data_IF_775298934192
#
_entry.id   IF_775298934192
#
_cell.length_a   1.000
_cell.length_b   1.000
_cell.length_c   1.000
_cell.angle_alpha   90.00
_cell.angle_beta   90.00
_cell.angle_gamma   90.00
#
_symmetry.space_group_name_H-M   'P 1'
#
loop_
_entity.id
_entity.type
_entity.pdbx_description
1 polymer ?
#
# COMPACT_ATOMS: atom_id res chain seq x y z
N UNK A 1 -15.86 16.34 28.09
CA UNK A 1 -14.62 15.69 28.60
C UNK A 1 -15.34 14.75 27.06
N UNK A 2 -14.98 15.26 25.68
CA UNK A 2 -15.12 14.11 24.42
C UNK A 2 -13.47 14.49 24.17
N UNK A 3 -12.67 13.68 23.79
CA UNK A 3 -11.58 13.36 23.85
C UNK A 3 -10.89 13.56 22.01
N UNK A 4 -10.32 14.90 21.45
CA UNK A 4 -9.51 14.80 20.73
C UNK A 4 -10.07 14.40 19.44
N UNK A 5 -10.69 15.73 18.67
CA UNK A 5 -11.60 14.46 17.60
C UNK A 5 -10.39 15.44 16.95
N UNK A 6 -9.06 15.65 16.33
CA UNK A 6 -7.89 16.16 15.64
C UNK A 6 -7.10 15.56 15.56
N UNK A 7 -6.87 14.07 15.26
CA UNK A 7 -5.53 13.37 14.38
C UNK A 7 -5.74 14.03 12.96
N UNK A 8 -4.66 15.11 12.91
CA UNK A 8 -4.17 15.39 11.90
C UNK A 8 -3.64 14.75 10.81
N UNK A 9 -4.87 13.86 10.02
CA UNK A 9 -4.55 12.69 8.96
C UNK A 9 -3.70 13.20 7.91
N UNK A 10 -2.56 14.07 7.99
CA UNK A 10 -1.63 14.33 7.11
C UNK A 10 -1.09 13.30 6.89
N UNK A 11 -1.26 12.23 5.80
CA UNK A 11 0.02 11.44 5.14
C UNK A 11 -0.51 10.12 4.09
N UNK A 12 -1.54 10.55 3.34
CA UNK A 12 -1.72 9.33 2.42
C UNK A 12 -3.42 8.93 2.19
N UNK A 13 -4.02 9.09 0.89
CA UNK A 13 -5.12 8.79 1.12
C UNK A 13 -5.62 7.66 1.03
N UNK A 14 -4.97 6.54 1.50
CA UNK A 14 -5.26 5.30 2.61
C UNK A 14 -4.04 5.03 3.70
N UNK A 15 -5.07 4.33 5.13
CA UNK A 15 -3.78 4.08 6.28
C UNK A 15 -3.02 2.76 5.60
N UNK A 16 -1.69 2.96 6.51
CA UNK A 16 -0.67 2.28 6.48
C UNK A 16 -1.00 0.83 6.42
N UNK A 17 -1.64 0.67 7.42
CA UNK A 17 -2.01 -0.98 7.70
C UNK A 17 -2.99 -1.93 6.43
N UNK A 18 -3.90 -0.79 5.26
CA UNK A 18 -4.30 -0.64 4.18
C UNK A 18 -3.49 -1.14 3.06
N UNK A 19 -2.21 -0.42 2.93
CA UNK A 19 -1.27 -1.01 2.09
C UNK A 19 -0.21 -1.66 2.17
N UNK A 20 -0.29 -2.48 3.58
CA UNK A 20 0.59 -3.66 3.83
C UNK A 20 -0.48 -4.48 3.96
N UNK A 21 -1.33 -4.90 3.71
CA UNK A 21 -2.70 -5.56 3.44
C UNK A 21 -2.39 -5.97 1.77
N UNK A 22 -2.50 -5.14 1.46
CA UNK A 22 -2.61 -4.80 -0.36
C UNK A 22 -0.93 -5.62 -0.81
N UNK A 23 -0.15 -4.68 0.19
CA UNK A 23 1.60 -5.66 -0.40
C UNK A 23 0.88 -6.90 -0.31
N UNK A 24 1.06 -7.40 1.05
CA UNK A 24 1.11 -9.13 1.44
C UNK A 24 -0.02 -9.47 0.00
N UNK A 25 -1.20 -9.10 -0.10
CA UNK A 25 -2.08 -9.28 -1.23
C UNK A 25 -1.22 -10.11 -2.36
N UNK A 26 -0.51 -9.03 -2.89
CA UNK A 26 0.35 -9.10 -3.80
C UNK A 26 1.28 -9.71 -3.38
N UNK A 27 1.78 -9.91 -2.88
CA UNK A 27 2.93 -11.23 -2.53
C UNK A 27 2.43 -12.62 -2.21
N UNK A 28 1.04 -12.71 -1.85
CA UNK A 28 0.33 -13.92 -2.01
C UNK A 28 0.02 -14.71 -3.56
N UNK A 29 -0.32 -12.97 -4.52
CA UNK A 29 -0.28 -13.64 -4.93
C UNK A 29 0.43 -13.64 -6.67
N UNK A 30 1.96 -13.25 -6.18
CA UNK A 30 2.77 -13.58 -6.40
C UNK A 30 3.47 -14.99 -6.42
N UNK A 31 3.39 -15.58 -4.91
CA UNK A 31 3.46 -16.70 -5.09
C UNK A 31 2.76 -17.95 -5.36
N UNK A 32 1.29 -17.63 -5.62
CA UNK A 32 0.61 -18.42 -6.10
C UNK A 32 0.85 -18.66 -8.09
N UNK A 33 1.71 -17.38 -8.58
CA UNK A 33 2.38 -17.00 -9.91
C UNK A 33 0.89 -16.48 -10.67
N UNK A 34 -0.34 -15.96 -9.82
CA UNK A 34 -0.99 -14.47 -10.64
C UNK A 34 -0.13 -13.80 -10.16
N UNK A 35 0.32 -13.53 -11.75
CA UNK A 35 1.12 -11.75 -11.95
C UNK A 35 -0.24 -10.75 -12.27
N UNK A 36 -1.20 -11.56 -12.95
CA UNK A 36 -2.42 -10.15 -13.28
C UNK A 36 -2.96 -9.67 -11.77
N UNK A 37 -3.08 -10.41 -11.25
CA UNK A 37 -3.58 -10.14 -9.83
C UNK A 37 -2.52 -9.11 -9.04
N UNK A 38 -1.17 -9.34 -9.23
CA UNK A 38 -0.29 -8.67 -8.42
C UNK A 38 0.10 -7.16 -9.28
N UNK A 39 -0.19 -7.31 -10.37
CA UNK A 39 -0.33 -6.07 -11.15
C UNK A 39 -1.42 -4.94 -10.91
N UNK A 40 -2.40 -5.97 -10.55
CA UNK A 40 -3.71 -5.28 -10.44
C UNK A 40 -4.27 -4.13 -8.92
N UNK A 41 -3.09 -4.59 -8.05
CA UNK A 41 -3.09 -4.55 -6.49
C UNK A 41 -1.95 -3.55 -6.26
N UNK A 42 -0.82 -3.26 -7.66
CA UNK A 42 -0.03 -2.52 -7.99
C UNK A 42 -0.68 -1.25 -8.35
N UNK A 43 -1.25 -1.10 -9.48
CA UNK A 43 -2.21 -0.33 -10.48
C UNK A 43 -3.08 0.77 -9.32
N UNK A 44 -3.58 -0.26 -8.15
CA UNK A 44 -4.95 0.41 -7.26
C UNK A 44 -3.90 0.95 -6.15
N UNK A 45 -2.66 0.89 -5.88
CA UNK A 45 -1.80 1.51 -4.96
C UNK A 45 -1.54 2.65 -5.77
N UNK A 46 -0.77 2.81 -7.12
CA UNK A 46 -0.41 3.49 -8.19
C UNK A 46 -1.79 4.61 -8.27
N UNK A 47 -3.06 4.42 -8.10
CA UNK A 47 -3.89 5.21 -8.66
C UNK A 47 -4.26 6.08 -7.31
N UNK A 48 -3.95 5.23 -6.18
CA UNK A 48 -3.60 5.91 -5.05
C UNK A 48 -2.48 6.95 -4.52
N UNK A 49 -1.69 7.04 -5.34
CA UNK A 49 -0.66 7.64 -5.17
C UNK A 49 0.62 7.00 -4.58
N UNK A 50 0.27 5.68 -4.42
CA UNK A 50 1.10 4.86 -3.88
C UNK A 50 2.47 4.09 -4.37
N UNK A 51 3.09 4.56 -4.43
CA UNK A 51 4.43 3.50 -5.47
C UNK A 51 5.40 2.99 -4.36
N UNK A 52 4.94 1.23 -5.13
CA UNK A 52 5.78 0.64 -4.48
C UNK A 52 7.26 0.38 -5.19
N UNK A 53 8.45 0.16 -3.98
CA UNK A 53 9.78 -0.32 -4.28
C UNK A 53 10.16 -1.15 -3.69
N UNK A 54 10.15 -2.06 -4.65
CA UNK A 54 10.65 -3.79 -4.47
C UNK A 54 12.39 -3.58 -4.34
N UNK A 55 12.83 -4.12 -3.54
CA UNK A 55 14.16 -4.36 -3.02
C UNK A 55 14.87 -5.44 -2.67
N UNK A 56 16.14 -5.79 -2.96
CA UNK A 56 16.15 -7.01 -2.11
C UNK A 56 16.08 -7.47 -0.83
N UNK A 57 16.12 -6.19 -0.36
CA UNK A 57 16.24 -6.17 1.39
C UNK A 57 13.84 -6.50 1.47
N UNK A 58 13.43 -5.98 0.74
CA UNK A 58 12.25 -6.06 1.09
C UNK A 58 11.17 -5.23 0.34
N UNK A 59 10.46 -5.30 0.62
CA UNK A 59 9.19 -4.20 -0.19
C UNK A 59 8.96 -3.13 0.60
N UNK A 60 8.90 -1.91 0.59
CA UNK A 60 8.88 -0.79 0.76
C UNK A 60 7.49 0.10 0.03
N UNK A 61 7.45 1.23 0.52
CA UNK A 61 6.07 1.90 -0.23
C UNK A 61 6.52 3.43 0.31
N UNK A 62 6.02 4.19 -0.61
CA UNK A 62 6.65 5.93 -0.64
C UNK A 62 5.16 6.82 -1.28
N UNK A 63 4.37 7.53 -0.42
CA UNK A 63 3.30 8.41 -1.58
C UNK A 63 4.20 9.24 -2.06
N UNK A 64 3.79 9.31 -3.45
CA UNK A 64 3.86 9.83 -4.52
C UNK A 64 3.17 11.32 -4.18
N UNK A 65 3.47 12.26 -3.65
CA UNK A 65 3.12 13.81 -3.39
C UNK A 65 3.61 14.70 -4.46
#
# INVERSE_FOLDING_TARGET
IEAGADVEFRKGPIPPEEIERRIEERKAARARKDFAEADRVRKELEALGIVLEDSKTGTTWKYRT
#
